data_IF_871660343986
#
_entry.id   IF_871660343986
#
_cell.length_a   1.000
_cell.length_b   1.000
_cell.length_c   1.000
_cell.angle_alpha   90.00
_cell.angle_beta   90.00
_cell.angle_gamma   90.00
#
_symmetry.space_group_name_H-M   'P 1'
#
loop_
_entity.id
_entity.type
_entity.pdbx_description
1 polymer ?
#
# COMPACT_ATOMS: atom_id res chain seq x y z
N UNK A 1 20.56 0.16 44.22
CA UNK A 1 19.00 -0.33 43.90
C UNK A 1 18.23 -0.13 42.42
N UNK A 2 19.04 1.01 41.91
CA UNK A 2 18.69 1.50 40.72
C UNK A 2 18.83 0.73 39.42
N UNK A 3 19.84 -0.30 39.43
CA UNK A 3 20.67 -0.85 38.12
C UNK A 3 19.28 -2.01 37.39
N UNK A 4 19.00 -2.86 38.69
CA UNK A 4 17.88 -3.96 38.40
C UNK A 4 16.99 -3.15 38.31
N UNK A 5 16.04 -2.37 38.53
CA UNK A 5 14.92 -1.59 37.93
C UNK A 5 15.41 -1.07 36.10
N UNK A 6 16.04 -0.71 36.43
CA UNK A 6 17.31 0.26 34.95
C UNK A 6 16.78 -1.19 34.31
N UNK A 7 17.62 -2.41 34.49
CA UNK A 7 17.68 -3.62 33.82
C UNK A 7 16.55 -4.28 33.36
N UNK A 8 15.73 -4.50 34.00
CA UNK A 8 14.00 -4.84 33.72
C UNK A 8 13.12 -4.17 32.91
N UNK A 9 13.26 -2.58 32.72
CA UNK A 9 12.81 -1.79 32.30
C UNK A 9 13.39 -2.12 31.01
N UNK A 10 15.14 -1.39 30.57
CA UNK A 10 15.31 -1.73 29.26
C UNK A 10 14.48 -2.98 28.44
N UNK A 11 14.70 -4.36 29.39
CA UNK A 11 14.29 -5.25 29.01
C UNK A 11 12.47 -5.97 28.57
N UNK A 12 12.42 -4.89 29.21
CA UNK A 12 10.85 -4.91 28.96
C UNK A 12 10.54 -3.65 27.73
N UNK A 13 11.49 -2.67 27.96
CA UNK A 13 11.00 -1.87 26.56
C UNK A 13 11.32 -2.80 25.02
N UNK A 14 12.16 -3.41 25.34
CA UNK A 14 12.82 -4.99 24.49
C UNK A 14 11.81 -5.40 23.66
N UNK A 15 11.15 -6.24 24.63
CA UNK A 15 9.97 -6.92 24.36
C UNK A 15 8.99 -6.42 23.99
N UNK A 16 8.19 -4.98 24.04
CA UNK A 16 7.22 -4.47 23.91
C UNK A 16 7.04 -3.97 22.98
N UNK A 17 8.62 -3.96 21.96
CA UNK A 17 8.65 -2.96 20.87
C UNK A 17 8.60 -3.60 19.53
N UNK A 18 7.28 -3.49 19.02
CA UNK A 18 6.50 -3.75 17.37
C UNK A 18 6.65 -2.93 16.42
N UNK A 19 6.70 -3.75 15.17
CA UNK A 19 6.75 -2.11 14.02
C UNK A 19 5.44 -1.82 14.36
N UNK A 20 4.52 -2.10 15.29
CA UNK A 20 2.91 -0.77 15.88
C UNK A 20 3.67 0.59 16.56
N UNK A 21 4.30 0.41 17.22
CA UNK A 21 4.88 1.04 18.02
C UNK A 21 6.41 1.99 17.98
N UNK A 22 7.06 1.39 17.28
CA UNK A 22 8.51 1.84 16.71
C UNK A 22 9.00 2.55 15.30
N UNK A 23 7.94 2.65 14.99
CA UNK A 23 8.31 3.17 13.48
C UNK A 23 9.09 2.45 12.16
N UNK A 24 9.55 1.16 12.82
CA UNK A 24 9.98 -0.04 12.08
C UNK A 24 9.09 -0.44 11.14
N UNK A 25 9.76 -1.08 10.13
CA UNK A 25 8.78 -1.53 8.93
C UNK A 25 8.28 -2.67 9.24
N UNK A 26 7.28 -3.47 9.05
CA UNK A 26 6.14 -4.27 8.94
C UNK A 26 7.06 -5.62 8.69
N UNK A 27 7.84 -5.66 8.54
CA UNK A 27 8.83 -6.92 7.41
C UNK A 27 9.95 -7.14 8.71
N UNK A 28 9.93 -6.31 9.88
CA UNK A 28 11.10 -6.56 10.81
C UNK A 28 10.23 -7.28 12.14
N UNK A 29 9.13 -7.80 11.78
CA UNK A 29 8.01 -8.67 12.99
C UNK A 29 8.50 -9.97 12.26
N UNK A 30 8.78 -10.73 13.15
CA UNK A 30 8.74 -12.59 12.50
C UNK A 30 7.28 -12.66 12.42
N UNK A 31 7.12 -13.39 11.46
CA UNK A 31 6.49 -14.34 10.91
C UNK A 31 5.28 -15.16 11.58
N UNK A 32 5.54 -15.36 13.19
CA UNK A 32 4.56 -16.27 13.76
C UNK A 32 4.02 -14.86 14.89
N UNK A 33 4.38 -13.65 14.03
CA UNK A 33 3.71 -12.45 15.04
C UNK A 33 2.17 -12.13 14.64
N UNK A 34 1.05 -11.66 15.41
CA UNK A 34 0.07 -11.58 15.22
C UNK A 34 0.10 -10.54 13.67
N UNK A 35 -0.97 -10.96 13.09
CA UNK A 35 -1.26 -10.70 11.94
C UNK A 35 -1.66 -8.78 11.52
N UNK A 36 -1.51 -7.96 11.16
CA UNK A 36 -2.52 -6.55 11.58
C UNK A 36 -4.30 -6.63 11.08
N UNK A 37 -4.46 -6.27 11.94
CA UNK A 37 -6.38 -6.25 11.58
C UNK A 37 -6.13 -5.58 9.98
N UNK A 38 -7.01 -5.87 9.66
CA UNK A 38 -7.32 -5.71 7.88
C UNK A 38 -8.29 -4.30 8.71
N UNK A 39 -7.96 -3.06 7.84
CA UNK A 39 -8.83 -1.83 7.99
C UNK A 39 -10.07 -2.18 7.33
N UNK A 40 -11.22 -1.87 7.82
CA UNK A 40 -12.64 -1.82 7.60
C UNK A 40 -13.12 -1.11 5.97
N UNK A 41 -13.43 -1.35 4.92
CA UNK A 41 -13.51 -0.74 3.92
C UNK A 41 -14.60 0.66 4.34
N UNK A 42 -13.87 1.87 3.86
CA UNK A 42 -14.87 2.90 3.80
C UNK A 42 -16.13 3.11 3.51
N UNK A 43 -16.37 2.69 2.35
CA UNK A 43 -17.27 2.34 1.35
C UNK A 43 -16.87 3.84 0.03
N UNK A 44 -16.42 4.65 0.47
CA UNK A 44 -16.03 6.01 -0.17
C UNK A 44 -15.38 5.41 -1.28
N UNK A 45 -15.83 6.09 -2.65
CA UNK A 45 -15.24 5.33 -3.52
C UNK A 45 -13.65 6.44 -3.64
N UNK A 46 -12.70 6.05 -4.72
CA UNK A 46 -11.55 6.72 -4.61
C UNK A 46 -11.97 7.75 -5.04
N UNK A 47 -10.96 9.02 -4.75
CA UNK A 47 -10.72 10.50 -5.39
C UNK A 47 -10.47 10.17 -6.52
N UNK A 48 -11.38 11.17 -7.38
CA UNK A 48 -10.68 11.59 -8.38
C UNK A 48 -11.45 13.19 -9.07
N UNK A 49 -10.55 13.34 -9.69
CA UNK A 49 -10.67 15.04 -10.22
C UNK A 49 -12.61 15.13 -10.98
N UNK A 50 -13.50 16.03 -10.25
CA UNK A 50 -14.18 16.23 -11.11
C UNK A 50 -14.02 17.01 -12.53
N UNK A 51 -15.27 16.36 -13.08
CA UNK A 51 -14.83 16.41 -14.75
C UNK A 51 -13.21 15.52 -15.78
N UNK A 52 -12.97 14.49 -14.69
CA UNK A 52 -11.97 13.93 -15.88
C UNK A 52 -12.55 12.58 -15.66
N UNK A 53 -13.44 12.26 -16.74
CA UNK A 53 -13.67 10.75 -17.54
C UNK A 53 -12.36 10.11 -17.30
N UNK A 54 -12.02 8.90 -16.64
CA UNK A 54 -11.10 7.89 -16.52
C UNK A 54 -11.06 7.37 -18.16
N UNK A 55 -11.10 7.79 -18.97
CA UNK A 55 -10.12 6.75 -20.42
C UNK A 55 -10.44 5.43 -19.44
N UNK A 56 -11.43 4.48 -19.40
CA UNK A 56 -11.09 3.00 -19.08
C UNK A 56 -10.61 2.36 -20.40
N UNK A 57 -9.75 2.57 -20.83
CA UNK A 57 -9.48 1.47 -22.37
C UNK A 57 -10.58 0.70 -22.44
N UNK A 58 -11.23 0.91 -23.54
CA UNK A 58 -12.26 0.24 -23.86
C UNK A 58 -11.97 -1.69 -23.68
N UNK A 59 -12.14 -2.60 -22.29
CA UNK A 59 -12.27 -3.46 -22.14
C UNK A 59 -12.55 -4.26 -23.30
N UNK A 60 -11.73 -5.41 -24.42
CA UNK A 60 -11.92 -5.87 -25.57
C UNK A 60 -12.68 -5.38 -26.03
N UNK A 61 -12.29 -4.53 -27.03
CA UNK A 61 -13.09 -3.99 -28.50
C UNK A 61 -12.29 -5.64 -29.26
N UNK A 62 -13.00 -6.79 -29.41
CA UNK A 62 -12.85 -7.12 -30.49
C UNK A 62 -12.20 -6.93 -31.99
N UNK A 63 -11.32 -5.85 -31.72
CA UNK A 63 -11.10 -5.82 -33.29
C UNK A 63 -10.80 -6.98 -34.37
N UNK A 64 -12.03 -6.54 -35.61
CA UNK A 64 -11.76 -7.24 -36.65
C UNK A 64 -10.76 -6.27 -37.85
N UNK A 65 -9.92 -5.40 -37.39
CA UNK A 65 -8.88 -5.07 -38.21
C UNK A 65 -8.50 -4.19 -37.37
N UNK A 66 -7.08 -4.00 -37.01
CA UNK A 66 -6.01 -3.27 -36.50
C UNK A 66 -5.46 -2.12 -37.96
N UNK A 67 -6.36 -1.23 -38.00
CA UNK A 67 -6.01 -0.10 -38.79
C UNK A 67 -4.92 0.91 -38.40
N UNK A 68 -3.75 0.90 -38.31
CA UNK A 68 -2.46 1.35 -38.40
C UNK A 68 -2.44 2.61 -39.27
N UNK A 69 -2.52 3.78 -38.17
CA UNK A 69 -3.04 5.53 -38.83
C UNK A 69 -2.16 5.41 -39.61
N UNK A 70 -1.59 5.73 -41.09
CA UNK A 70 -0.43 6.27 -41.54
C UNK A 70 -0.80 8.06 -41.53
N UNK A 71 0.10 9.13 -41.19
CA UNK A 71 0.05 10.43 -41.94
C UNK A 71 -0.24 10.65 -43.17
N UNK A 72 -0.67 11.63 -43.77
CA UNK A 72 -0.50 12.22 -44.82
C UNK A 72 0.92 13.01 -45.15
N UNK A 73 1.58 12.03 -46.00
CA UNK A 73 2.46 12.74 -46.63
C UNK A 73 2.46 14.31 -47.51
N UNK A 74 2.51 15.44 -47.05
CA UNK A 74 2.35 16.43 -48.15
C UNK A 74 4.29 16.34 -48.37
N UNK A 75 4.07 16.06 -50.10
CA UNK A 75 5.61 16.14 -50.97
C UNK A 75 5.46 17.50 -51.46
#
# INVERSE_FOLDING_TARGET
MVDLQAQQQELLEKINRTSKNSSSPPSSDLPSTEKRPEKKKTGKKRGGQPGHNSYLAPGNLNVNSLTRYSPPTNY
#
